data_IF_612276488508
#
_entry.id   IF_612276488508
#
_cell.length_a   1.000
_cell.length_b   1.000
_cell.length_c   1.000
_cell.angle_alpha   90.00
_cell.angle_beta   90.00
_cell.angle_gamma   90.00
#
_symmetry.space_group_name_H-M   'P 1'
#
loop_
_entity.id
_entity.type
_entity.pdbx_description
1 polymer ?
#
# COMPACT_ATOMS: atom_id res chain seq x y z
N UNK A 1 24.23 8.01 23.47
CA UNK A 1 22.58 7.74 23.11
C UNK A 1 22.66 6.16 22.33
N UNK A 2 22.75 4.89 23.02
CA UNK A 2 23.30 3.77 23.40
C UNK A 2 22.69 2.75 24.19
N UNK A 3 21.63 2.90 24.30
CA UNK A 3 20.39 2.30 25.63
C UNK A 3 19.70 1.67 25.32
N UNK A 4 18.95 1.94 24.55
CA UNK A 4 16.93 1.68 24.19
C UNK A 4 17.39 -0.03 23.28
N UNK A 5 18.07 -0.19 22.13
CA UNK A 5 18.15 -1.12 21.19
C UNK A 5 18.62 -2.65 21.63
N UNK A 6 18.65 -3.15 23.16
CA UNK A 6 18.99 -4.36 23.56
C UNK A 6 17.61 -4.85 24.01
N UNK A 7 16.86 -5.67 23.23
CA UNK A 7 16.27 -6.42 23.46
C UNK A 7 16.53 -7.61 24.34
N UNK A 8 16.21 -7.47 25.83
CA UNK A 8 16.48 -8.52 27.02
C UNK A 8 16.14 -9.79 26.01
N UNK A 9 17.45 -10.53 26.77
CA UNK A 9 17.51 -12.20 26.14
C UNK A 9 16.44 -13.18 26.49
N UNK A 10 15.70 -12.15 28.11
CA UNK A 10 14.12 -12.86 27.95
C UNK A 10 13.26 -13.02 27.53
N UNK A 11 13.33 -12.04 26.71
CA UNK A 11 12.17 -11.89 25.23
C UNK A 11 12.43 -12.95 24.57
N UNK A 12 13.30 -13.66 24.14
CA UNK A 12 14.33 -14.27 23.30
C UNK A 12 14.22 -15.52 23.91
N UNK A 13 14.49 -16.05 25.22
CA UNK A 13 13.82 -17.10 25.82
C UNK A 13 12.54 -17.59 25.68
N UNK A 14 11.56 -16.15 26.00
CA UNK A 14 10.37 -16.31 26.05
C UNK A 14 9.85 -16.42 24.58
N UNK A 15 9.89 -15.55 23.69
CA UNK A 15 9.65 -16.19 22.04
C UNK A 15 10.23 -17.59 21.82
N UNK A 16 11.32 -18.35 21.80
CA UNK A 16 11.64 -19.89 22.05
C UNK A 16 10.28 -20.52 22.70
N UNK A 17 10.47 -20.28 24.20
CA UNK A 17 9.10 -21.40 24.81
C UNK A 17 8.05 -21.41 24.61
N UNK A 18 7.55 -20.16 23.67
CA UNK A 18 6.28 -20.33 23.01
C UNK A 18 6.61 -20.25 21.74
N UNK A 19 7.54 -20.76 20.71
CA UNK A 19 7.43 -21.08 19.30
C UNK A 19 7.44 -23.03 19.16
N UNK A 20 8.38 -23.54 20.16
CA UNK A 20 8.41 -24.83 20.36
C UNK A 20 6.98 -25.21 20.72
N UNK A 21 6.80 -25.93 19.51
CA UNK A 21 5.10 -26.51 19.99
C UNK A 21 3.54 -25.64 19.07
N UNK A 22 3.90 -24.59 18.56
CA UNK A 22 3.34 -23.45 17.60
C UNK A 22 2.52 -23.08 18.94
N UNK A 23 2.86 -22.13 19.86
CA UNK A 23 1.74 -21.05 20.32
C UNK A 23 1.09 -19.97 19.48
N UNK A 24 0.93 -20.29 18.58
CA UNK A 24 -0.36 -19.12 17.85
C UNK A 24 -0.38 -17.90 18.40
N UNK A 25 -1.03 -17.80 19.24
CA UNK A 25 -1.29 -16.90 20.37
C UNK A 25 0.34 -16.27 20.77
N UNK A 26 0.96 -16.53 20.97
CA UNK A 26 2.31 -16.04 21.10
C UNK A 26 3.23 -15.46 19.95
N UNK A 27 3.19 -16.31 18.88
CA UNK A 27 3.26 -15.16 17.57
C UNK A 27 2.21 -13.98 17.32
N UNK A 28 1.35 -13.98 17.46
CA UNK A 28 -0.08 -12.88 17.61
C UNK A 28 0.83 -12.16 18.56
N UNK A 29 1.01 -12.38 20.04
CA UNK A 29 1.26 -11.29 20.81
C UNK A 29 3.18 -10.62 20.16
N UNK A 30 3.72 -11.27 19.72
CA UNK A 30 5.05 -10.55 19.44
C UNK A 30 4.60 -9.72 17.63
N UNK A 31 3.93 -10.42 17.10
CA UNK A 31 3.54 -9.45 15.82
C UNK A 31 2.94 -8.09 16.19
N UNK A 32 1.76 -8.18 17.36
CA UNK A 32 0.42 -7.32 17.72
C UNK A 32 1.56 -6.25 18.48
N UNK A 33 2.60 -6.63 18.98
CA UNK A 33 3.31 -5.58 20.16
C UNK A 33 4.64 -4.77 19.89
N UNK A 34 5.12 -5.17 18.99
CA UNK A 34 6.60 -5.26 18.31
C UNK A 34 6.33 -4.86 17.12
N UNK A 35 7.21 -2.95 16.72
CA UNK A 35 7.08 -2.59 15.51
C UNK A 35 8.32 -3.35 14.46
N UNK A 36 7.86 -3.27 13.28
CA UNK A 36 9.10 -3.78 12.30
C UNK A 36 10.54 -3.98 12.39
N UNK A 37 10.78 -3.13 12.64
CA UNK A 37 11.97 -2.60 13.25
C UNK A 37 12.42 -3.57 14.51
N UNK A 38 11.80 -3.83 15.44
CA UNK A 38 11.68 -4.56 16.68
C UNK A 38 11.81 -5.62 15.90
N UNK A 39 10.82 -6.41 15.54
CA UNK A 39 10.98 -7.81 14.48
C UNK A 39 12.34 -8.11 13.85
N UNK A 40 12.71 -7.33 13.09
CA UNK A 40 14.04 -7.25 12.58
C UNK A 40 15.32 -7.31 13.60
N UNK A 41 15.32 -6.71 14.58
CA UNK A 41 15.75 -7.00 15.84
C UNK A 41 15.88 -8.29 16.27
N UNK A 42 14.64 -9.08 16.19
CA UNK A 42 14.49 -10.59 17.09
C UNK A 42 14.70 -11.15 16.06
N UNK A 43 14.71 -11.19 14.94
CA UNK A 43 15.46 -11.95 13.81
C UNK A 43 17.25 -12.46 13.55
N UNK A 44 17.77 -11.04 14.01
CA UNK A 44 18.96 -11.47 14.08
C UNK A 44 19.52 -12.03 14.65
N UNK A 45 19.05 -11.52 16.46
CA UNK A 45 19.21 -12.10 17.49
C UNK A 45 18.47 -13.78 17.54
N UNK A 46 17.81 -14.31 17.02
CA UNK A 46 17.65 -14.84 17.02
C UNK A 46 18.49 -16.12 16.26
N UNK A 47 18.98 -15.05 15.37
CA UNK A 47 20.19 -16.00 14.35
C UNK A 47 21.30 -16.20 15.00
N UNK A 48 21.93 -15.11 15.80
CA UNK A 48 22.85 -15.06 16.48
C UNK A 48 23.10 -15.97 18.01
N UNK A 49 22.49 -16.01 18.37
CA UNK A 49 21.76 -16.78 19.75
C UNK A 49 21.90 -18.41 19.17
N UNK A 50 21.11 -18.71 18.39
CA UNK A 50 20.47 -20.24 17.62
C UNK A 50 21.29 -20.59 16.78
N UNK A 51 21.90 -19.84 15.58
CA UNK A 51 21.91 -20.15 14.46
C UNK A 51 21.24 -20.76 13.19
N UNK A 52 19.92 -20.77 13.66
CA UNK A 52 18.67 -20.91 13.19
C UNK A 52 17.68 -19.79 12.48
N UNK A 53 17.40 -20.09 11.40
CA UNK A 53 16.24 -19.08 10.78
C UNK A 53 14.87 -18.56 10.95
N UNK A 54 14.55 -17.57 11.87
CA UNK A 54 13.17 -17.82 12.59
C UNK A 54 12.66 -17.73 11.87
N UNK A 55 12.34 -17.05 10.39
CA UNK A 55 11.39 -16.92 9.08
C UNK A 55 11.38 -18.17 8.51
N UNK A 56 12.39 -19.16 8.43
CA UNK A 56 11.90 -20.23 7.87
C UNK A 56 11.29 -21.22 8.88
N UNK A 57 11.47 -20.97 10.60
CA UNK A 57 10.88 -21.80 11.51
C UNK A 57 9.26 -21.64 11.68
N UNK A 58 9.17 -20.38 11.78
CA UNK A 58 8.04 -20.05 11.53
C UNK A 58 7.21 -20.71 10.59
N UNK A 59 7.74 -20.25 9.54
CA UNK A 59 6.92 -20.44 7.93
C UNK A 59 6.45 -21.85 7.76
N UNK A 60 7.52 -23.09 8.45
CA UNK A 60 7.33 -24.14 8.30
C UNK A 60 6.18 -24.74 9.39
N UNK A 61 5.88 -24.01 10.18
CA UNK A 61 5.28 -24.57 11.52
C UNK A 61 3.25 -23.74 11.10
N UNK A 62 3.34 -22.81 10.39
CA UNK A 62 2.10 -21.97 10.06
C UNK A 62 1.55 -22.22 8.42
N UNK A 63 0.33 -21.88 7.92
CA UNK A 63 -0.17 -22.11 6.97
C UNK A 63 -1.56 -21.48 6.81
N UNK A 64 -1.66 -20.96 5.41
CA UNK A 64 -3.21 -20.20 4.40
C UNK A 64 -2.52 -18.55 5.04
N UNK A 65 -3.88 -18.04 5.02
CA UNK A 65 -4.08 -16.62 5.39
C UNK A 65 -3.24 -16.11 6.65
N UNK A 66 -3.16 -17.03 7.53
CA UNK A 66 -2.36 -16.54 9.08
C UNK A 66 -0.70 -16.72 8.88
N UNK A 67 -0.23 -17.70 7.99
CA UNK A 67 1.04 -18.03 8.21
C UNK A 67 1.49 -16.27 6.99
N UNK A 68 0.24 -15.97 5.93
CA UNK A 68 0.91 -14.81 5.34
C UNK A 68 0.58 -13.27 5.84
N UNK A 69 -0.18 -13.06 6.56
CA UNK A 69 -0.05 -12.14 7.67
C UNK A 69 1.43 -12.22 8.30
N UNK A 70 1.73 -13.23 8.97
CA UNK A 70 2.81 -13.02 9.89
C UNK A 70 3.96 -12.76 9.04
N UNK A 71 4.24 -13.50 7.31
CA UNK A 71 5.36 -13.30 6.92
C UNK A 71 5.36 -11.79 6.38
N UNK A 72 3.96 -11.50 6.33
CA UNK A 72 3.85 -9.92 5.49
C UNK A 72 4.64 -9.19 7.00
N UNK A 73 3.48 -8.91 8.18
CA UNK A 73 4.43 -8.54 9.45
C UNK A 73 6.13 -8.25 9.44
N UNK A 74 6.70 -9.75 9.43
CA UNK A 74 7.88 -9.97 9.80
C UNK A 74 8.95 -9.98 8.61
N UNK A 75 8.46 -9.23 7.61
CA UNK A 75 9.77 -8.86 6.56
C UNK A 75 9.89 -7.32 6.51
N UNK A 76 11.08 -6.77 6.00
CA UNK A 76 10.89 -5.40 5.57
C UNK A 76 10.24 -5.05 5.22
N UNK A 77 9.16 -3.59 5.05
CA UNK A 77 7.92 -3.13 4.16
C UNK A 77 8.60 -3.29 2.60
N UNK A 78 9.77 -2.55 2.31
CA UNK A 78 10.01 -2.83 0.91
C UNK A 78 10.27 -4.20 0.33
N UNK A 79 10.30 -5.02 1.51
CA UNK A 79 10.46 -6.74 0.77
C UNK A 79 9.37 -6.93 0.60
N UNK A 80 8.27 -6.43 1.77
CA UNK A 80 6.61 -7.18 1.24
C UNK A 80 6.24 -6.47 0.10
N UNK A 81 6.50 -5.32 -0.45
CA UNK A 81 6.15 -4.43 -1.19
C UNK A 81 6.69 -5.26 -2.63
N UNK A 82 7.55 -5.55 -3.04
CA UNK A 82 8.19 -6.44 -3.93
C UNK A 82 7.87 -7.60 -3.74
N UNK A 83 7.29 -8.56 -2.94
CA UNK A 83 7.04 -9.71 -3.10
C UNK A 83 5.44 -9.61 -3.75
N UNK A 84 4.46 -8.44 -3.02
CA UNK A 84 3.30 -8.21 -3.64
C UNK A 84 3.58 -7.96 -4.95
N UNK A 85 4.36 -7.06 -5.44
CA UNK A 85 4.17 -6.43 -7.09
C UNK A 85 4.73 -7.84 -7.86
N UNK A 86 5.54 -8.58 -7.62
CA UNK A 86 5.97 -9.85 -7.84
C UNK A 86 5.02 -10.99 -8.61
N UNK A 87 4.20 -10.99 -6.88
CA UNK A 87 3.26 -12.29 -7.34
C UNK A 87 2.42 -11.30 -8.06
N UNK A 88 1.98 -9.93 -8.25
CA UNK A 88 0.75 -9.65 -9.02
C UNK A 88 1.16 -9.67 -10.99
N UNK A 89 2.61 -9.74 -11.21
CA UNK A 89 3.18 -10.09 -12.39
C UNK A 89 2.94 -11.29 -12.35
N UNK A 90 3.57 -12.13 -11.70
CA UNK A 90 3.90 -13.48 -12.28
C UNK A 90 2.61 -14.66 -11.44
N UNK A 91 1.26 -14.16 -11.82
CA UNK A 91 0.19 -14.82 -10.97
C UNK A 91 -0.27 -15.22 -11.87
N UNK A 92 -1.53 -16.21 -11.61
CA UNK A 92 -2.38 -16.58 -13.16
C UNK A 92 -3.13 -15.48 -13.42
N UNK A 93 -2.47 -14.77 -14.29
CA UNK A 93 -2.94 -13.32 -15.10
C UNK A 93 -2.23 -12.09 -14.23
N UNK A 94 -2.46 -10.98 -15.00
CA UNK A 94 -1.90 -9.87 -13.63
C UNK A 94 -2.62 -9.31 -12.69
N UNK A 95 -2.73 -9.24 -11.34
CA UNK A 95 -3.07 -8.46 -10.68
C UNK A 95 -3.15 -6.62 -10.98
N UNK A 96 -3.52 -6.22 -11.38
CA UNK A 96 -3.91 -4.65 -11.48
C UNK A 96 -4.08 -3.98 -10.69
N UNK A 97 -5.59 -4.27 -9.81
CA UNK A 97 -5.50 -3.51 -8.44
C UNK A 97 -4.41 -3.81 -7.31
N UNK A 98 -3.36 -5.02 -7.14
CA UNK A 98 -2.42 -4.42 -6.69
C UNK A 98 -1.11 -3.30 -7.03
N UNK A 99 -1.17 -3.58 -8.41
CA UNK A 99 0.27 -2.99 -8.91
C UNK A 99 -0.43 -1.33 -8.85
N UNK A 100 -1.63 -0.83 -9.18
CA UNK A 100 -2.06 0.64 -8.60
C UNK A 100 -1.92 0.45 -7.61
N UNK A 101 -2.01 -0.30 -5.95
CA UNK A 101 -2.53 0.03 -4.76
C UNK A 101 -0.89 0.54 -4.48
N UNK A 102 0.05 -0.50 -4.85
CA UNK A 102 1.43 -0.22 -4.15
C UNK A 102 1.71 0.76 -5.08
N UNK A 103 1.98 1.10 -6.39
CA UNK A 103 2.80 2.38 -6.97
C UNK A 103 1.92 3.45 -6.90
N UNK A 104 0.85 3.46 -6.63
CA UNK A 104 0.02 4.92 -6.49
C UNK A 104 -0.17 5.05 -5.22
N UNK A 105 0.41 4.82 -4.41
CA UNK A 105 0.50 4.97 -2.99
C UNK A 105 1.72 4.85 -1.68
N UNK A 106 2.43 4.38 -2.50
CA UNK A 106 3.98 4.74 -1.63
C UNK A 106 4.49 5.48 -2.25
N UNK A 107 5.63 6.30 -1.21
CA UNK A 107 6.22 7.86 -1.30
C UNK A 107 7.58 7.19 -2.42
N UNK A 108 8.15 8.01 -2.67
CA UNK A 108 9.17 8.27 -3.58
C UNK A 108 10.40 7.30 -2.82
N UNK A 109 10.25 7.70 -1.53
CA UNK A 109 11.35 6.84 -0.88
C UNK A 109 11.05 5.40 -0.60
N UNK A 110 9.96 5.24 -0.78
CA UNK A 110 9.43 3.12 -0.21
C UNK A 110 9.37 2.63 -1.95
N UNK A 111 9.38 3.35 -2.73
CA UNK A 111 9.49 3.21 -4.22
C UNK A 111 10.84 2.30 -4.55
N UNK A 112 11.76 3.53 -4.23
CA UNK A 112 13.46 3.20 -4.52
C UNK A 112 13.60 2.05 -3.01
N UNK A 113 13.06 2.45 -2.03
CA UNK A 113 13.18 1.21 -1.19
C UNK A 113 13.18 -0.09 -1.87
N UNK A 114 11.45 -0.67 -2.17
CA UNK A 114 11.02 -1.69 -3.04
C UNK A 114 12.25 -1.86 -4.06
N UNK A 115 12.37 -1.04 -4.84
CA UNK A 115 13.10 -1.46 -6.47
C UNK A 115 14.54 -2.14 -5.40
N UNK A 116 15.12 -1.61 -4.80
CA UNK A 116 16.42 -2.00 -4.67
C UNK A 116 16.54 -3.67 -3.91
N UNK A 117 15.42 -4.01 -2.92
CA UNK A 117 15.02 -5.05 -3.43
C UNK A 117 14.35 -6.36 -3.90
N UNK A 118 14.00 -5.38 -4.81
CA UNK A 118 12.81 -6.45 -6.36
C UNK A 118 13.75 -6.72 -7.28
N UNK A 119 14.97 -6.77 -7.64
CA UNK A 119 15.92 -6.67 -8.85
C UNK A 119 16.85 -6.16 -8.80
N UNK A 120 17.19 -6.21 -10.27
CA UNK A 120 18.41 -5.13 -10.60
C UNK A 120 17.57 -3.61 -10.95
N UNK A 121 18.64 -2.81 -11.00
CA UNK A 121 17.42 -1.48 -10.91
C UNK A 121 16.62 -1.62 -12.31
N UNK A 122 16.82 -1.94 -13.18
CA UNK A 122 15.27 -2.55 -14.31
C UNK A 122 14.41 -3.24 -14.71
N UNK A 123 14.68 -4.19 -13.83
CA UNK A 123 14.18 -5.81 -13.53
C UNK A 123 13.04 -4.86 -13.22
N UNK A 124 12.28 -4.20 -12.40
CA UNK A 124 10.73 -3.84 -12.19
C UNK A 124 10.31 -3.30 -13.59
N UNK A 125 10.81 -2.25 -14.33
CA UNK A 125 10.41 -1.50 -15.07
C UNK A 125 10.31 -2.78 -16.61
N UNK A 126 11.05 -3.32 -16.74
CA UNK A 126 11.10 -5.07 -17.36
C UNK A 126 9.65 -5.78 -17.14
N UNK A 127 9.47 -5.81 -15.87
CA UNK A 127 8.56 -6.66 -15.48
C UNK A 127 6.89 -6.37 -15.56
N UNK A 128 6.98 -5.26 -15.79
CA UNK A 128 5.91 -3.93 -15.60
C UNK A 128 5.57 -3.85 -17.57
N UNK A 129 6.21 -3.81 -18.00
CA UNK A 129 6.73 -3.84 -19.81
C UNK A 129 5.82 -5.05 -20.64
N UNK A 130 6.28 -6.29 -19.89
CA UNK A 130 5.97 -7.34 -20.35
C UNK A 130 4.56 -7.48 -20.06
N UNK A 131 3.68 -7.32 -18.77
CA UNK A 131 2.30 -7.92 -18.53
C UNK A 131 1.43 -6.80 -18.35
N UNK A 132 1.86 -5.82 -18.58
CA UNK A 132 1.31 -4.14 -18.94
C UNK A 132 0.66 -4.29 -20.36
N UNK A 133 0.00 -3.13 -20.95
CA UNK A 133 -0.23 -2.26 -22.26
C UNK A 133 -0.87 -0.75 -21.89
N UNK A 134 -0.78 -0.35 -23.52
CA UNK A 134 -1.65 0.89 -23.38
C UNK A 134 -0.69 1.90 -22.41
N UNK A 135 -1.70 2.74 -22.03
CA UNK A 135 -1.61 4.47 -20.94
C UNK A 135 -1.62 3.75 -19.82
N UNK A 136 -2.39 2.06 -19.42
CA UNK A 136 -1.64 1.83 -18.15
C UNK A 136 -0.12 1.86 -17.49
N UNK A 137 0.28 0.83 -18.53
CA UNK A 137 1.18 0.63 -18.71
C UNK A 137 2.40 1.66 -18.56
N UNK A 138 2.52 2.60 -19.12
CA UNK A 138 2.67 4.58 -19.03
C UNK A 138 2.94 4.37 -18.10
N UNK A 139 1.77 4.76 -16.81
CA UNK A 139 1.15 5.49 -15.59
C UNK A 139 2.27 4.31 -14.66
N UNK A 140 2.02 2.86 -14.61
CA UNK A 140 3.24 2.56 -13.86
C UNK A 140 4.31 2.30 -13.94
N UNK A 141 5.20 2.23 -15.06
CA UNK A 141 6.53 3.15 -15.55
C UNK A 141 6.86 4.38 -14.75
N UNK A 142 6.07 5.40 -14.97
CA UNK A 142 5.87 6.28 -14.48
C UNK A 142 6.21 6.53 -12.74
N UNK A 143 5.10 6.02 -12.30
CA UNK A 143 4.89 5.35 -10.52
C UNK A 143 6.33 4.99 -10.19
N UNK A 144 6.58 4.01 -10.90
CA UNK A 144 7.88 3.15 -10.43
C UNK A 144 9.35 3.52 -10.56
N UNK A 145 9.27 5.56 -10.98
CA UNK A 145 10.66 5.94 -10.85
C UNK A 145 10.99 6.32 -9.71
N UNK A 146 9.78 6.59 -9.02
CA UNK A 146 10.41 7.14 -7.61
C UNK A 146 10.73 8.49 -7.68
N UNK A 147 10.10 9.34 -8.56
CA UNK A 147 10.88 10.84 -8.83
C UNK A 147 10.07 12.10 -8.23
N UNK A 148 8.59 12.00 -8.38
CA UNK A 148 7.26 13.17 -8.43
C UNK A 148 6.52 13.06 -7.52
N UNK A 149 5.49 12.04 -7.81
CA UNK A 149 3.90 12.05 -7.57
C UNK A 149 3.84 12.17 -5.77
N UNK A 150 4.76 11.64 -4.85
CA UNK A 150 4.46 11.46 -3.67
C UNK A 150 5.26 11.95 -2.86
N UNK A 151 6.74 13.15 -3.50
CA UNK A 151 7.57 13.89 -2.67
C UNK A 151 6.36 15.03 -2.01
N UNK A 152 6.30 15.03 -0.22
CA UNK A 152 5.45 15.98 0.67
C UNK A 152 6.35 17.28 0.69
N UNK A 153 6.91 18.37 0.17
CA UNK A 153 7.75 18.96 0.29
C UNK A 153 7.08 20.04 1.55
N UNK A 154 6.69 20.18 2.76
CA UNK A 154 5.85 21.48 3.95
C UNK A 154 6.73 22.58 3.42
N UNK A 155 8.06 22.88 3.14
CA UNK A 155 8.88 23.97 2.54
C UNK A 155 8.46 24.98 1.63
N UNK A 156 8.20 23.86 0.25
CA UNK A 156 7.96 24.47 -1.16
C UNK A 156 7.18 24.90 -0.87
N UNK A 157 6.73 26.44 -1.36
CA UNK A 157 5.27 26.75 -2.00
C UNK A 157 5.05 26.49 -3.21
N UNK A 158 4.02 26.28 -3.70
CA UNK A 158 3.15 25.56 -4.47
C UNK A 158 3.13 26.49 -5.81
N UNK A 159 3.89 26.34 -6.82
CA UNK A 159 3.57 27.01 -8.33
C UNK A 159 2.11 27.25 -8.54
N UNK A 160 1.53 27.85 -8.43
CA UNK A 160 0.05 28.01 -8.74
C UNK A 160 0.07 28.49 -10.26
N UNK A 161 0.45 29.13 -11.37
CA UNK A 161 0.57 29.45 -12.33
C UNK A 161 0.89 28.91 -13.34
N UNK A 162 1.66 27.53 -12.61
CA UNK A 162 1.74 26.22 -13.45
C UNK A 162 0.55 25.10 -12.94
N UNK A 163 0.19 25.64 -11.72
CA UNK A 163 -1.20 24.56 -11.40
C UNK A 163 -2.12 25.13 -12.09
N UNK A 164 -2.50 26.59 -12.72
CA UNK A 164 -3.56 27.12 -13.65
C UNK A 164 -3.46 26.28 -15.18
N UNK A 165 -1.93 26.37 -15.90
CA UNK A 165 -1.74 26.24 -16.72
C UNK A 165 -2.07 24.65 -16.86
N UNK A 166 -1.55 23.35 -15.98
CA UNK A 166 -1.68 22.17 -16.11
C UNK A 166 -3.27 21.89 -16.05
N UNK A 167 -3.70 22.32 -14.85
CA UNK A 167 -5.51 22.22 -15.19
C UNK A 167 -6.41 22.75 -16.47
N UNK A 168 -6.09 23.73 -17.03
CA UNK A 168 -6.06 24.18 -18.54
C UNK A 168 -6.21 23.15 -19.23
N UNK A 169 -4.35 22.40 -19.39
CA UNK A 169 -4.17 21.65 -20.47
C UNK A 169 -4.88 20.32 -19.84
N UNK A 170 -5.23 19.77 -18.55
CA UNK A 170 -5.98 18.77 -18.46
C UNK A 170 -7.95 18.92 -19.08
N UNK A 171 -8.53 20.30 -19.04
CA UNK A 171 -9.83 20.36 -19.51
C UNK A 171 -9.62 20.49 -21.29
N UNK A 172 -8.64 20.97 -21.98
CA UNK A 172 -8.33 20.70 -23.12
C UNK A 172 -8.24 19.62 -23.59
N UNK A 173 -7.63 18.36 -22.89
CA UNK A 173 -6.98 17.16 -22.76
C UNK A 173 -8.12 16.18 -23.30
N UNK A 174 -9.11 16.25 -22.71
CA UNK A 174 -10.34 15.64 -21.76
C UNK A 174 -11.80 16.37 -22.16
N UNK A 175 -12.56 17.37 -21.42
CA UNK A 175 -13.54 17.33 -21.66
C UNK A 175 -13.77 18.83 -22.64
N UNK A 176 -12.93 19.18 -23.57
CA UNK A 176 -12.85 20.26 -24.26
C UNK A 176 -13.04 19.75 -25.61
N UNK A 177 -12.70 18.20 -26.05
CA UNK A 177 -12.60 17.24 -27.22
C UNK A 177 -12.94 16.17 -27.07
N UNK A 178 -13.19 15.47 -28.52
CA UNK A 178 -14.07 14.37 -28.36
C UNK A 178 -13.17 13.04 -28.20
N UNK A 179 -12.91 11.91 -27.16
CA UNK A 179 -11.73 11.17 -26.90
C UNK A 179 -10.82 12.07 -25.65
N UNK A 180 -9.96 11.31 -25.24
CA UNK A 180 -9.26 11.64 -24.36
C UNK A 180 -8.06 11.92 -24.88
N UNK A 181 -6.98 12.42 -24.56
CA UNK A 181 -5.24 12.62 -24.74
C UNK A 181 -4.75 11.64 -23.38
N UNK A 182 -4.31 10.72 -23.16
CA UNK A 182 -4.27 9.88 -22.17
C UNK A 182 -2.67 10.37 -21.99
N UNK A 183 -2.10 10.64 -22.61
CA UNK A 183 -0.62 11.23 -22.33
C UNK A 183 -0.38 12.73 -21.50
N UNK A 184 -1.64 13.63 -21.91
CA UNK A 184 -1.35 14.92 -20.93
C UNK A 184 -1.81 14.43 -19.42
N UNK A 185 -2.58 13.20 -19.29
CA UNK A 185 -3.34 13.30 -18.26
C UNK A 185 -1.87 12.22 -17.39
N UNK A 186 -1.77 11.38 -18.10
CA UNK A 186 -0.53 10.25 -17.37
C UNK A 186 0.76 11.86 -17.17
N UNK A 187 1.18 12.04 -18.22
CA UNK A 187 2.71 13.06 -17.79
C UNK A 187 1.86 14.19 -16.61
N UNK A 188 0.95 14.69 -16.49
CA UNK A 188 0.48 15.90 -15.46
C UNK A 188 0.28 14.97 -13.93
N UNK A 189 -0.31 13.87 -14.25
CA UNK A 189 -0.33 12.96 -12.83
C UNK A 189 0.53 12.11 -12.19
N UNK A 190 1.35 11.78 -13.37
CA UNK A 190 2.68 11.01 -12.78
C UNK A 190 4.14 11.97 -12.37
N UNK A 191 4.55 13.14 -12.80
CA UNK A 191 5.01 14.24 -12.78
C UNK A 191 5.14 15.27 -11.71
N UNK A 192 3.64 15.61 -11.35
CA UNK A 192 3.84 16.79 -10.22
C UNK A 192 3.92 16.04 -8.91
N UNK A 193 4.11 16.76 -7.91
CA UNK A 193 4.58 17.06 -6.66
C UNK A 193 3.03 17.13 -6.08
N UNK A 194 2.30 16.22 -4.76
CA UNK A 194 1.64 16.28 -4.21
C UNK A 194 0.64 17.51 -4.24
N UNK A 195 1.54 18.68 -3.46
CA UNK A 195 0.41 20.39 -3.74
C UNK A 195 0.35 20.25 -4.92
N UNK A 196 1.21 20.46 -5.76
CA UNK A 196 0.75 20.66 -7.08
C UNK A 196 -0.55 19.99 -7.56
N UNK A 197 -0.62 18.76 -7.20
CA UNK A 197 -1.57 18.15 -7.80
C UNK A 197 -3.12 18.52 -6.91
N UNK A 198 -2.35 19.07 -5.63
CA UNK A 198 -3.98 19.22 -5.15
C UNK A 198 -4.03 20.72 -5.44
N UNK A 199 -3.30 21.96 -5.78
CA UNK A 199 -3.65 22.86 -6.54
C UNK A 199 -4.70 22.76 -7.94
N UNK A 200 -4.01 22.23 -8.38
CA UNK A 200 -4.10 21.64 -10.34
C UNK A 200 -5.83 21.29 -10.05
N UNK A 201 -6.21 20.29 -8.72
CA UNK A 201 -7.60 20.19 -8.93
C UNK A 201 -8.31 21.60 -8.54
N UNK A 202 -7.87 22.51 -7.66
CA UNK A 202 -8.50 23.17 -7.21
C UNK A 202 -8.34 24.61 -8.37
N UNK A 203 -7.87 24.68 -9.19
CA UNK A 203 -8.04 25.17 -10.58
C UNK A 203 -9.06 24.56 -11.32
N UNK A 204 -8.88 23.29 -11.73
CA UNK A 204 -9.67 22.35 -12.60
C UNK A 204 -11.21 22.32 -12.37
N UNK A 205 -11.55 22.84 -10.78
CA UNK A 205 -12.91 22.62 -10.29
C UNK A 205 -13.00 24.09 -10.86
N UNK A 206 -12.61 25.26 -11.10
CA UNK A 206 -13.04 26.54 -11.29
C UNK A 206 -13.42 26.93 -12.86
N UNK A 207 -12.66 26.05 -14.09
CA UNK A 207 -12.33 25.88 -15.04
C UNK A 207 -13.85 25.33 -15.69
N UNK A 208 -13.86 24.04 -15.15
CA UNK A 208 -14.96 22.79 -15.74
C UNK A 208 -15.96 23.05 -15.09
N UNK A 209 -16.13 23.59 -13.72
CA UNK A 209 -17.02 23.52 -12.80
C UNK A 209 -17.41 21.95 -12.15
N UNK A 210 -16.45 21.11 -12.74
CA UNK A 210 -16.71 19.67 -12.41
C UNK A 210 -15.25 19.26 -11.68
N UNK A 211 -15.49 18.07 -10.59
CA UNK A 211 -14.67 17.36 -10.08
C UNK A 211 -13.91 16.32 -10.36
N UNK A 212 -12.48 16.81 -10.46
CA UNK A 212 -11.58 15.68 -11.59
C UNK A 212 -11.60 14.25 -11.54
N UNK A 213 -11.74 13.62 -10.17
CA UNK A 213 -12.16 12.09 -10.44
C UNK A 213 -13.49 11.84 -11.35
N UNK A 214 -14.34 13.37 -11.23
CA UNK A 214 -15.91 12.74 -12.04
C UNK A 214 -15.34 13.18 -13.78
N UNK A 215 -13.73 13.51 -14.22
CA UNK A 215 -13.43 13.87 -15.19
C UNK A 215 -12.93 12.57 -15.64
N UNK A 216 -12.04 12.07 -15.09
CA UNK A 216 -11.58 10.58 -14.64
C UNK A 216 -11.82 9.64 -15.26
N UNK A 217 -13.36 9.26 -14.24
CA UNK A 217 -14.22 8.54 -14.52
C UNK A 217 -15.13 8.63 -16.11
N UNK A 218 -15.57 9.71 -16.45
CA UNK A 218 -15.97 9.86 -18.16
C UNK A 218 -14.68 9.76 -19.15
N UNK A 219 -13.82 10.19 -19.28
CA UNK A 219 -13.04 10.37 -20.16
C UNK A 219 -11.91 9.17 -20.18
N UNK A 220 -11.35 8.58 -19.43
CA UNK A 220 -10.69 7.31 -19.20
C UNK A 220 -11.54 6.10 -19.52
N UNK A 221 -10.75 4.82 -19.25
CA UNK A 221 -11.40 3.38 -19.08
C UNK A 221 -10.41 2.57 -18.54
N UNK A 222 -10.45 1.71 -18.21
CA UNK A 222 -10.04 0.39 -17.77
C UNK A 222 -9.19 0.41 -16.63
N UNK A 223 -7.70 -0.30 -16.29
CA UNK A 223 -6.93 0.37 -15.77
C UNK A 223 -6.35 1.44 -15.52
N UNK A 224 -5.98 2.18 -16.17
CA UNK A 224 -5.63 2.96 -16.51
C UNK A 224 -6.60 4.18 -15.93
N UNK A 225 -7.70 4.18 -15.98
CA UNK A 225 -8.87 5.09 -14.92
C UNK A 225 -8.36 4.62 -13.92
N UNK A 226 -8.13 3.05 -13.49
CA UNK A 226 -8.37 3.20 -11.99
C UNK A 226 -6.94 3.39 -11.18
N UNK A 227 -6.01 3.51 -12.02
CA UNK A 227 -4.47 4.16 -11.66
C UNK A 227 -4.78 5.56 -11.38
N UNK A 228 -5.12 6.08 -12.54
CA UNK A 228 -5.91 7.96 -12.29
C UNK A 228 -6.36 7.74 -10.65
N UNK A 229 -7.60 7.03 -10.53
CA UNK A 229 -8.75 7.33 -9.63
C UNK A 229 -8.00 6.66 -8.31
N UNK A 230 -6.59 5.98 -8.65
CA UNK A 230 -6.10 5.38 -7.20
C UNK A 230 -5.08 6.79 -6.50
N UNK A 231 -4.64 7.84 -7.78
CA UNK A 231 -3.80 8.73 -7.58
C UNK A 231 -4.46 9.62 -6.94
N UNK A 232 -5.62 10.33 -7.26
CA UNK A 232 -6.92 11.14 -7.03
C UNK A 232 -7.06 11.46 -5.45
N UNK A 233 -7.76 9.99 -5.38
CA UNK A 233 -7.86 9.22 -4.09
C UNK A 233 -7.10 9.52 -2.95
N UNK A 234 -5.71 8.79 -2.89
CA UNK A 234 -4.41 8.86 -2.07
C UNK A 234 -3.91 10.19 -2.37
N UNK A 235 -4.22 11.23 -2.60
CA UNK A 235 -3.70 12.61 -2.42
C UNK A 235 -4.82 13.09 -2.04
N UNK A 236 -6.03 13.29 -2.43
CA UNK A 236 -7.12 13.87 -1.47
C UNK A 236 -7.07 13.41 0.22
N UNK A 237 -7.26 11.90 -0.25
CA UNK A 237 -7.01 11.20 1.70
C UNK A 237 -6.95 9.46 1.45
N UNK A 238 -5.69 9.48 1.88
CA UNK A 238 -4.68 8.24 1.72
C UNK A 238 -5.79 7.08 2.56
N UNK A 239 -5.97 7.96 3.87
CA UNK A 239 -6.52 6.58 4.64
C UNK A 239 -8.09 6.53 4.19
N UNK A 240 -8.77 6.98 3.62
CA UNK A 240 -10.12 6.87 2.79
C UNK A 240 -10.04 6.25 1.41
N UNK A 241 -8.84 6.09 0.57
CA UNK A 241 -8.52 4.80 -0.58
C UNK A 241 -8.35 3.44 0.04
N UNK A 242 -7.47 3.35 1.80
CA UNK A 242 -7.46 2.10 1.87
C UNK A 242 -8.53 1.78 2.64
N UNK A 243 -9.73 2.54 3.35
CA UNK A 243 -10.75 2.21 4.16
C UNK A 243 -11.81 1.67 3.06
N UNK A 244 -11.78 1.93 2.12
CA UNK A 244 -12.83 1.56 0.81
C UNK A 244 -12.09 0.40 0.14
N UNK A 245 -10.78 0.70 -0.05
CA UNK A 245 -10.48 -0.89 -0.53
C UNK A 245 -10.88 -2.41 0.54
N UNK A 246 -10.34 -1.96 1.89
CA UNK A 246 -10.97 -3.30 2.90
C UNK A 246 -12.22 -3.46 2.98
N UNK A 247 -13.12 -2.08 2.84
CA UNK A 247 -14.52 -2.60 2.91
C UNK A 247 -14.75 -3.47 1.43
N UNK A 248 -14.35 -3.15 0.32
CA UNK A 248 -14.31 -3.59 -0.94
C UNK A 248 -13.62 -5.11 -0.65
N UNK A 249 -12.94 -5.62 -0.19
CA UNK A 249 -12.06 -6.42 0.12
C UNK A 249 -13.32 -7.41 0.80
N UNK A 250 -13.91 -7.03 1.77
CA UNK A 250 -14.89 -7.71 2.79
C UNK A 250 -16.38 -7.81 2.29
N UNK A 251 -17.00 -6.52 1.37
CA UNK A 251 -17.96 -6.57 0.89
C UNK A 251 -18.54 -7.96 0.23
N UNK A 252 -19.27 -8.94 0.56
CA UNK A 252 -19.92 -9.61 0.17
C UNK A 252 -20.10 -11.09 0.46
N UNK A 253 -20.11 -12.30 -0.42
CA UNK A 253 -19.78 -13.59 -0.18
C UNK A 253 -18.67 -13.91 -0.31
N UNK A 254 -17.84 -14.14 0.79
CA UNK A 254 -16.09 -14.37 0.87
C UNK A 254 -15.66 -13.34 1.38
N UNK A 255 -14.32 -13.37 0.84
CA UNK A 255 -12.81 -12.37 1.13
C UNK A 255 -12.47 -12.12 0.11
N UNK A 256 -11.43 -11.21 -0.13
CA UNK A 256 -10.16 -10.89 -0.60
C UNK A 256 -9.45 -10.56 0.06
N UNK A 257 -8.45 -11.76 0.73
CA UNK A 257 -7.82 -12.36 1.69
C UNK A 257 -6.49 -11.47 1.69
N UNK A 258 -5.82 -11.77 0.17
CA UNK A 258 -4.70 -10.87 0.31
C UNK A 258 -4.92 -9.58 0.03
N UNK A 259 -5.72 -8.75 -0.21
CA UNK A 259 -6.42 -7.42 0.17
C UNK A 259 -6.26 -7.08 1.64
N UNK A 260 -6.93 -7.58 2.18
CA UNK A 260 -7.44 -7.37 3.65
C UNK A 260 -5.41 -7.65 4.05
N UNK A 261 -4.83 -8.69 4.21
CA UNK A 261 -3.27 -8.85 4.84
C UNK A 261 -2.77 -7.60 4.41
N UNK A 262 -2.63 -7.24 2.97
CA UNK A 262 -1.72 -6.30 2.45
C UNK A 262 -1.99 -4.76 3.12
N UNK A 263 -3.37 -4.56 2.89
CA UNK A 263 -3.44 -3.71 3.57
C UNK A 263 -3.38 -3.56 4.86
N UNK A 264 -3.72 -4.63 5.97
CA UNK A 264 -3.90 -4.33 7.26
C UNK A 264 -1.84 -4.54 7.66
N UNK A 265 -1.23 -5.04 7.27
CA UNK A 265 0.27 -5.14 7.61
C UNK A 265 0.94 -4.19 7.05
N UNK A 266 0.67 -3.54 5.57
CA UNK A 266 1.44 -2.23 5.40
C UNK A 266 0.76 -1.09 5.46
N UNK A 267 -0.27 -1.12 6.48
CA UNK A 267 -0.49 0.05 7.07
C UNK A 267 -0.81 0.08 8.42
N UNK A 268 -0.63 -0.51 9.29
CA UNK A 268 -0.45 -0.96 10.68
C UNK A 268 0.51 -0.12 11.37
N UNK A 269 1.42 0.61 10.97
CA UNK A 269 2.61 1.18 11.56
C UNK A 269 2.38 2.74 11.44
N UNK A 270 1.32 2.91 9.75
CA UNK A 270 1.40 3.91 9.69
C UNK A 270 0.29 5.11 9.86
N UNK A 271 -0.76 4.64 9.26
CA UNK A 271 -2.01 5.63 9.60
C UNK A 271 -3.38 4.33 9.61
N UNK A 272 -3.71 3.36 10.14
CA UNK A 272 -3.97 2.38 10.69
C UNK A 272 -5.35 3.04 11.49
N UNK A 273 -4.88 4.17 12.34
CA UNK A 273 -5.80 4.96 13.32
C UNK A 273 -6.75 5.63 12.34
N UNK A 274 -6.48 6.35 11.49
CA UNK A 274 -7.38 7.28 10.46
C UNK A 274 -8.08 6.36 9.23
N UNK A 275 -7.37 4.95 9.46
CA UNK A 275 -7.81 4.45 8.33
C UNK A 275 -9.35 3.85 8.95
N UNK A 276 -8.93 3.55 10.05
CA UNK A 276 -10.33 2.74 10.94
C UNK A 276 -11.37 4.42 11.02
N UNK A 277 -11.01 5.33 11.25
CA UNK A 277 -11.89 6.60 11.32
C UNK A 277 -12.64 6.83 9.95
N UNK A 278 -11.81 6.17 9.04
CA UNK A 278 -12.55 6.48 7.34
C UNK A 278 -13.17 5.49 6.85
N UNK A 279 -13.33 4.17 7.69
CA UNK A 279 -13.84 3.04 7.48
C UNK A 279 -15.20 2.95 8.42
N UNK A 280 -15.37 3.67 9.46
CA UNK A 280 -16.50 3.81 10.38
C UNK A 280 -17.56 5.12 9.86
N UNK A 281 -16.89 5.77 9.35
CA UNK A 281 -17.74 6.97 8.38
C UNK A 281 -18.44 6.80 7.06
N UNK A 282 -17.36 5.60 6.44
CA UNK A 282 -18.10 4.46 5.24
C UNK A 282 -19.24 3.64 5.37
N UNK A 283 -18.80 2.94 6.64
CA UNK A 283 -19.93 1.71 6.63
C UNK A 283 -20.70 1.53 7.62
N UNK A 284 -20.36 2.67 8.74
CA UNK A 284 -21.30 3.01 10.10
C UNK A 284 -20.93 1.40 11.39
N UNK A 285 -20.14 0.92 10.55
CA UNK A 285 -19.12 0.07 11.63
C UNK A 285 -18.14 0.31 11.57
N UNK A 286 -17.21 -0.36 12.85
CA UNK A 286 -15.78 -0.44 13.25
C UNK A 286 -15.16 -1.64 12.16
N UNK A 287 -13.94 -1.25 11.30
CA UNK A 287 -13.39 -2.33 11.29
C UNK A 287 -12.86 -3.75 11.80
N UNK A 288 -12.39 -3.71 13.37
CA UNK A 288 -12.38 -4.48 14.02
C UNK A 288 -13.71 -5.58 13.95
N UNK A 289 -15.15 -4.84 14.08
CA UNK A 289 -16.45 -5.51 13.71
C UNK A 289 -16.00 -6.46 12.42
N UNK A 290 -16.37 -5.63 11.05
CA UNK A 290 -15.85 -6.29 10.20
C UNK A 290 -15.24 -7.37 10.04
N UNK A 291 -13.71 -7.26 10.50
CA UNK A 291 -12.94 -8.73 10.35
C UNK A 291 -13.35 -9.67 11.33
N UNK A 292 -14.49 -8.98 12.67
CA UNK A 292 -15.07 -10.43 13.42
C UNK A 292 -15.79 -11.06 12.74
N UNK A 293 -16.52 -11.04 12.08
CA UNK A 293 -17.85 -11.45 10.96
C UNK A 293 -16.91 -11.68 9.38
N UNK A 294 -16.02 -11.23 8.64
CA UNK A 294 -15.65 -11.79 7.58
C UNK A 294 -14.33 -12.40 7.89
N UNK A 295 -13.56 -12.71 8.99
CA UNK A 295 -12.38 -13.27 8.94
C UNK A 295 -12.63 -14.50 10.33
N UNK A 296 -11.53 -15.10 10.53
CA UNK A 296 -12.01 -16.74 11.08
C UNK A 296 -10.75 -17.39 12.39
N UNK A 297 -10.48 -18.11 13.31
CA UNK A 297 -9.05 -18.55 13.64
C UNK A 297 -8.19 -17.50 14.11
N UNK A 298 -6.73 -17.79 14.05
CA UNK A 298 -5.72 -17.01 14.47
C UNK A 298 -5.28 -15.93 13.42
N UNK A 299 -5.67 -16.33 12.25
CA UNK A 299 -6.05 -14.93 10.89
C UNK A 299 -6.96 -14.03 11.54
N UNK A 300 -8.01 -13.98 11.96
CA UNK A 300 -8.68 -13.30 12.40
C UNK A 300 -8.03 -12.37 13.88
N UNK A 301 -7.44 -13.21 14.66
CA UNK A 301 -7.20 -12.85 16.17
C UNK A 301 -6.22 -11.75 15.96
N UNK A 302 -4.86 -12.06 14.67
CA UNK A 302 -4.21 -11.40 14.11
C UNK A 302 -4.05 -9.58 13.63
N UNK A 303 -4.86 -10.32 12.29
CA UNK A 303 -5.73 -8.38 11.95
C UNK A 303 -6.62 -7.55 13.12
N UNK A 304 -6.96 -8.43 14.13
CA UNK A 304 -7.84 -7.63 14.79
C UNK A 304 -6.77 -7.15 15.67
N UNK A 305 -5.89 -7.54 16.22
CA UNK A 305 -4.70 -7.32 17.14
C UNK A 305 -3.91 -5.89 15.78
N UNK A 306 -3.99 -5.96 14.91
CA UNK A 306 -2.79 -5.17 14.26
C UNK A 306 -4.02 -3.80 13.90
N UNK A 307 -5.21 -4.13 13.88
CA UNK A 307 -6.08 -3.06 13.49
C UNK A 307 -6.12 -1.86 15.09
N UNK A 308 -6.18 -2.83 15.95
CA UNK A 308 -6.70 -2.48 17.43
C UNK A 308 -8.35 -2.41 17.53
N UNK A 309 -8.36 -2.28 18.78
CA UNK A 309 -9.82 -2.21 19.12
C UNK A 309 -10.32 -1.08 19.64
N UNK A 310 -10.99 -0.04 19.21
CA UNK A 310 -12.47 1.11 18.82
C UNK A 310 -11.72 1.46 20.44
#
# INVERSE_FOLDING_TARGET
>A
MTSLCQLPIEIIQTVLYYIIGTNEDAIIHIVSTRCNEQRQQLKKSFKTSYGRDLIEDIKSELSGDFKETVMACFVKPAVYDAWCIKEAIYGLGTDEETLVEILMTRTNAQINEMKEVYGDDTQLEKDIEEDTSGDFKRLLISASQGTGMYEVNYDALTDMDQARRDAEELYQAGEAKWGTDEETFNRIFSTRDYYSLRAIWKEYVKITQRDILNSVDRETSGDFKSGLRAIVMNIRCRPMFFAEKLMRAMKGLGTADKTIIRVIASRSEIDMVQIKECFLQLTEKTLWKWLEHDCSGDYKKLLQKLVGRD
#
